data_IF_474471847689
#
_entry.id   IF_474471847689
#
_cell.length_a   1.000
_cell.length_b   1.000
_cell.length_c   1.000
_cell.angle_alpha   90.00
_cell.angle_beta   90.00
_cell.angle_gamma   90.00
#
_symmetry.space_group_name_H-M   'P 1'
#
loop_
_entity.id
_entity.type
_entity.pdbx_description
1 polymer ?
#
# COMPACT_ATOMS: atom_id res chain seq x y z
N UNK A 1 -13.51 26.06 -32.00
CA UNK A 1 -14.62 24.84 -31.78
C UNK A 1 -13.44 23.53 -31.54
N UNK A 2 -13.03 23.26 -30.20
CA UNK A 2 -12.34 21.93 -29.86
C UNK A 2 -13.06 20.50 -30.22
N UNK A 3 -12.72 19.96 -31.46
CA UNK A 3 -13.50 18.94 -32.12
C UNK A 3 -13.11 17.93 -31.06
N UNK A 4 -14.13 17.47 -30.29
CA UNK A 4 -14.18 16.04 -29.40
C UNK A 4 -13.35 14.46 -30.33
N UNK A 5 -13.88 14.46 -31.99
CA UNK A 5 -12.97 13.61 -32.66
C UNK A 5 -11.51 13.60 -32.54
N UNK A 6 -10.57 14.47 -31.87
CA UNK A 6 -9.68 14.83 -32.04
C UNK A 6 -8.52 13.92 -31.50
N UNK A 7 -9.63 13.83 -29.94
CA UNK A 7 -9.03 13.36 -28.88
C UNK A 7 -9.47 11.77 -28.44
N UNK A 8 -10.27 11.27 -29.29
CA UNK A 8 -11.10 10.71 -29.12
C UNK A 8 -9.83 9.01 -28.60
N UNK A 9 -8.89 8.88 -29.65
CA UNK A 9 -7.86 7.74 -29.33
C UNK A 9 -7.11 8.24 -28.01
N UNK A 10 -7.09 9.43 -27.62
CA UNK A 10 -5.75 9.78 -26.58
C UNK A 10 -6.63 9.10 -25.41
N UNK A 11 -8.39 9.65 -24.86
CA UNK A 11 -8.96 9.34 -24.11
C UNK A 11 -8.57 7.67 -23.89
N UNK A 12 -9.22 7.29 -24.84
CA UNK A 12 -9.63 5.97 -25.41
C UNK A 12 -7.84 5.39 -24.51
N UNK A 13 -6.98 5.67 -24.84
CA UNK A 13 -5.41 5.50 -24.28
C UNK A 13 -5.25 5.19 -22.84
N UNK A 14 -5.65 6.62 -22.37
CA UNK A 14 -5.71 7.11 -21.61
C UNK A 14 -6.47 6.23 -20.27
N UNK A 15 -7.85 5.95 -20.94
CA UNK A 15 -8.75 4.91 -20.09
C UNK A 15 -8.06 3.82 -20.24
N UNK A 16 -7.87 3.28 -20.75
CA UNK A 16 -7.07 1.60 -20.97
C UNK A 16 -6.02 1.38 -20.35
N UNK A 17 -5.41 2.33 -19.67
CA UNK A 17 -4.36 2.76 -18.62
C UNK A 17 -5.13 2.54 -17.10
N UNK A 18 -5.33 3.54 -17.14
CA UNK A 18 -6.28 4.17 -15.96
C UNK A 18 -7.12 3.07 -15.45
N UNK A 19 -7.69 2.28 -16.07
CA UNK A 19 -8.61 1.11 -15.59
C UNK A 19 -8.30 0.38 -14.53
N UNK A 20 -7.23 -0.94 -15.21
CA UNK A 20 -6.58 -1.45 -14.25
C UNK A 20 -6.59 -0.76 -13.04
N UNK A 21 -5.59 0.76 -12.85
CA UNK A 21 -4.71 1.42 -11.41
C UNK A 21 -6.51 1.45 -10.48
N UNK A 22 -7.97 2.22 -11.19
CA UNK A 22 -8.30 2.01 -10.29
C UNK A 22 -8.88 1.10 -9.63
N UNK A 23 -9.11 -0.08 -10.58
CA UNK A 23 -9.51 -1.58 -9.99
C UNK A 23 -8.63 -2.02 -9.20
N UNK A 24 -7.12 -1.84 -9.25
CA UNK A 24 -6.22 -1.95 -8.03
C UNK A 24 -6.63 -1.39 -6.69
N UNK A 25 -7.00 -0.17 -6.54
CA UNK A 25 -7.12 1.01 -5.83
C UNK A 25 -8.74 0.46 -5.10
N UNK A 26 -9.74 0.48 -5.70
CA UNK A 26 -10.86 -0.25 -5.54
C UNK A 26 -11.02 -1.64 -4.07
N UNK A 27 -9.71 -2.23 -5.26
CA UNK A 27 -9.46 -3.99 -4.41
C UNK A 27 -8.76 -3.50 -3.02
N UNK A 28 -7.91 -2.64 -2.71
CA UNK A 28 -6.90 -1.90 -2.11
C UNK A 28 -8.11 -1.46 -0.73
N UNK A 29 -8.88 -0.40 -1.63
CA UNK A 29 -10.12 -0.46 -0.57
C UNK A 29 -10.99 -1.42 0.59
N UNK A 30 -11.20 -1.99 -0.31
CA UNK A 30 -12.39 -3.34 -0.01
C UNK A 30 -11.90 -3.88 0.93
N UNK A 31 -10.12 -4.02 0.93
CA UNK A 31 -9.34 -4.85 1.37
C UNK A 31 -8.86 -4.54 3.06
N UNK A 32 -8.54 -3.18 2.86
CA UNK A 32 -8.61 -2.42 4.37
C UNK A 32 -10.43 -2.36 4.69
N UNK A 33 -11.31 -2.23 4.21
CA UNK A 33 -12.54 -2.20 4.90
C UNK A 33 -12.99 -3.43 5.77
N UNK A 34 -12.58 -4.66 4.80
CA UNK A 34 -12.98 -5.83 5.18
C UNK A 34 -12.08 -6.21 6.10
N UNK A 35 -10.81 -5.59 6.97
CA UNK A 35 -9.80 -5.90 7.77
C UNK A 35 -10.43 -4.95 9.08
N UNK A 36 -10.82 -3.98 9.29
CA UNK A 36 -11.33 -2.89 9.93
C UNK A 36 -12.78 -3.96 10.43
N UNK A 37 -13.49 -3.98 9.64
CA UNK A 37 -15.07 -4.97 9.59
C UNK A 37 -14.68 -6.15 11.03
N UNK A 38 -13.20 -6.80 10.65
CA UNK A 38 -13.10 -8.52 10.55
C UNK A 38 -12.55 -7.96 12.91
N UNK A 39 -11.72 -7.07 12.22
CA UNK A 39 -10.97 -6.52 13.67
C UNK A 39 -12.35 -5.37 14.84
N UNK A 40 -12.84 -5.12 14.27
CA UNK A 40 -14.26 -4.90 14.95
C UNK A 40 -15.41 -5.69 15.74
N UNK A 41 -15.02 -6.59 14.68
CA UNK A 41 -16.13 -8.31 14.70
C UNK A 41 -15.27 -9.01 16.26
N UNK A 42 -14.07 -9.15 16.12
CA UNK A 42 -13.02 -9.52 17.25
C UNK A 42 -12.99 -9.28 18.67
N UNK A 43 -13.35 -7.84 18.05
CA UNK A 43 -13.58 -6.92 19.58
C UNK A 43 -14.22 -6.88 20.40
N UNK A 44 -15.64 -7.69 19.96
CA UNK A 44 -17.37 -7.60 20.80
C UNK A 44 -17.28 -6.45 20.93
N UNK A 45 -17.69 -6.10 22.09
CA UNK A 45 -18.19 -5.00 22.85
C UNK A 45 -17.19 -3.70 23.12
N UNK A 46 -16.16 -4.37 23.12
CA UNK A 46 -14.60 -3.65 23.34
C UNK A 46 -14.18 -2.79 22.25
N UNK A 47 -14.45 -1.60 22.37
CA UNK A 47 -13.60 -0.71 21.06
C UNK A 47 -12.17 -0.69 21.42
N UNK A 48 -11.40 -0.99 22.41
CA UNK A 48 -10.02 -1.14 22.10
C UNK A 48 -9.48 -1.30 21.29
N UNK A 49 -9.61 -2.59 20.71
CA UNK A 49 -8.87 -3.08 19.60
C UNK A 49 -9.14 -2.40 18.73
N UNK A 50 -10.64 -2.06 17.85
CA UNK A 50 -10.46 -1.60 16.80
C UNK A 50 -9.58 0.14 16.53
N UNK A 51 -9.38 0.61 17.84
CA UNK A 51 -9.12 1.83 17.95
C UNK A 51 -7.54 1.94 18.31
N UNK A 52 -7.12 0.98 18.92
CA UNK A 52 -5.46 0.50 18.45
C UNK A 52 -5.54 0.26 16.85
N UNK A 53 -6.07 -0.52 16.11
CA UNK A 53 -5.54 -1.01 14.74
C UNK A 53 -5.94 0.12 14.24
N UNK A 54 -6.44 1.41 14.31
CA UNK A 54 -7.21 2.50 13.73
C UNK A 54 -6.05 3.59 14.03
N UNK A 55 -5.72 3.80 15.34
CA UNK A 55 -4.83 4.83 15.34
C UNK A 55 -3.02 4.26 15.18
N UNK A 56 -2.86 2.87 15.40
CA UNK A 56 -1.48 2.93 15.07
C UNK A 56 -1.40 2.66 12.77
N UNK A 57 -2.15 2.34 12.41
CA UNK A 57 -2.64 2.36 11.03
C UNK A 57 -2.28 3.94 11.19
N UNK A 58 -3.37 5.17 11.35
CA UNK A 58 -3.43 6.13 10.95
C UNK A 58 -1.44 6.74 11.12
N UNK A 59 -1.28 6.95 12.46
CA UNK A 59 0.25 6.95 12.43
C UNK A 59 1.72 6.41 11.82
N UNK A 60 1.02 5.55 11.13
CA UNK A 60 2.18 4.41 9.80
C UNK A 60 1.47 5.40 8.73
N UNK A 61 0.43 5.66 8.53
CA UNK A 61 -0.17 6.39 7.19
C UNK A 61 0.55 7.51 7.28
N UNK A 62 0.65 8.24 7.81
CA UNK A 62 1.22 9.83 7.82
C UNK A 62 2.82 9.78 7.04
N UNK A 63 3.48 9.00 8.09
CA UNK A 63 5.20 8.57 7.35
C UNK A 63 5.09 8.26 5.96
N UNK A 64 4.10 7.30 5.77
CA UNK A 64 3.71 6.44 4.49
C UNK A 64 3.83 7.20 3.52
N UNK A 65 2.94 8.00 3.44
CA UNK A 65 2.28 9.24 2.67
C UNK A 65 3.85 9.73 1.69
N UNK A 66 5.13 10.24 2.58
CA UNK A 66 6.22 11.17 2.59
C UNK A 66 6.63 9.45 1.45
N UNK A 67 6.85 8.33 1.75
CA UNK A 67 7.62 7.51 1.37
C UNK A 67 7.13 7.47 -0.36
N UNK A 68 5.58 7.30 -0.18
CA UNK A 68 4.78 7.44 -1.73
C UNK A 68 5.35 8.47 -2.32
N UNK A 69 5.16 9.62 -1.76
CA UNK A 69 5.13 10.74 -2.66
C UNK A 69 6.75 10.86 -3.57
N UNK A 70 7.76 10.24 -2.25
CA UNK A 70 9.13 9.92 -3.42
C UNK A 70 9.32 8.88 -4.26
N UNK A 71 8.42 7.52 -3.82
CA UNK A 71 8.03 6.46 -4.56
C UNK A 71 7.52 6.71 -6.25
N UNK A 72 6.44 8.09 -6.10
CA UNK A 72 5.86 8.33 -7.77
C UNK A 72 6.69 8.81 -8.69
N UNK A 73 7.94 9.87 -7.88
CA UNK A 73 9.12 10.24 -9.39
C UNK A 73 9.65 9.36 -9.93
N UNK A 74 9.67 7.89 -9.38
CA UNK A 74 10.30 6.83 -11.08
C UNK A 74 9.56 7.15 -11.98
N UNK A 75 7.89 7.13 -11.94
CA UNK A 75 7.02 6.52 -12.86
C UNK A 75 7.22 7.55 -14.30
N UNK A 76 7.39 9.12 -14.31
CA UNK A 76 7.89 10.03 -15.34
C UNK A 76 9.04 9.74 -15.88
N UNK A 77 10.29 9.56 -15.16
CA UNK A 77 11.58 9.08 -15.39
C UNK A 77 11.94 7.99 -16.76
N UNK A 78 11.07 6.71 -15.68
CA UNK A 78 10.73 5.81 -16.73
C UNK A 78 9.72 5.80 -17.81
N UNK A 79 8.75 6.29 -18.13
CA UNK A 79 8.09 6.79 -18.80
C UNK A 79 8.98 7.99 -20.10
N UNK A 80 9.70 8.58 -19.49
CA UNK A 80 9.96 9.52 -20.61
C UNK A 80 11.80 8.20 -21.54
N UNK A 81 12.05 7.81 -20.78
CA UNK A 81 13.26 6.50 -21.54
C UNK A 81 12.63 5.24 -22.22
N UNK A 82 11.53 5.18 -21.68
CA UNK A 82 10.90 4.15 -22.31
C UNK A 82 10.35 4.88 -24.06
N UNK A 83 9.87 6.00 -23.78
CA UNK A 83 9.53 6.64 -25.16
C UNK A 83 10.24 7.03 -25.93
N UNK A 84 11.90 7.26 -25.67
CA UNK A 84 13.16 7.63 -26.31
C UNK A 84 13.68 6.10 -26.98
N UNK A 85 12.84 5.31 -27.02
CA UNK A 85 13.27 3.63 -26.83
C UNK A 85 14.84 3.13 -26.36
N UNK A 86 15.30 4.40 -25.17
CA UNK A 86 16.46 3.78 -24.51
C UNK A 86 16.40 2.63 -23.80
N UNK A 87 15.89 1.41 -23.66
CA UNK A 87 15.50 0.43 -22.79
C UNK A 87 16.78 0.21 -22.24
N UNK A 88 18.29 0.07 -22.47
CA UNK A 88 19.25 0.09 -21.13
C UNK A 88 19.65 1.23 -20.22
N UNK A 89 19.10 2.50 -20.18
CA UNK A 89 19.03 3.58 -19.51
C UNK A 89 17.32 3.07 -18.58
N UNK A 90 16.62 2.35 -19.26
CA UNK A 90 15.33 2.30 -18.33
C UNK A 90 15.49 1.12 -17.66
N UNK A 91 15.94 -0.01 -18.44
CA UNK A 91 16.56 -1.32 -17.00
C UNK A 91 17.56 -0.45 -15.48
N UNK A 92 18.57 0.43 -16.18
CA UNK A 92 19.35 0.72 -15.21
C UNK A 92 18.50 1.69 -14.07
N UNK A 93 17.65 2.21 -14.32
CA UNK A 93 16.83 2.90 -13.93
C UNK A 93 16.43 2.19 -12.65
N UNK A 94 15.15 1.20 -13.51
CA UNK A 94 14.73 -0.09 -12.28
C UNK A 94 15.82 -0.45 -10.86
N UNK A 95 17.13 -1.00 -11.75
CA UNK A 95 18.46 -1.59 -11.06
C UNK A 95 18.64 -0.47 -9.69
N UNK A 96 18.89 1.39 -10.32
CA UNK A 96 18.97 1.90 -9.00
C UNK A 96 17.95 2.19 -8.46
N UNK A 97 16.53 2.04 -8.60
CA UNK A 97 15.81 2.37 -8.08
C UNK A 97 15.60 0.97 -6.72
N UNK A 98 15.84 0.13 -7.52
CA UNK A 98 15.32 -0.78 -6.49
C UNK A 98 16.59 -0.69 -5.46
N UNK A 99 17.83 -0.55 -5.50
CA UNK A 99 18.73 0.09 -4.27
C UNK A 99 17.80 1.07 -3.51
N UNK A 100 18.04 2.37 -3.84
CA UNK A 100 17.55 3.51 -3.63
C UNK A 100 16.42 3.15 -2.76
N UNK A 101 15.14 2.49 -3.24
CA UNK A 101 13.43 2.52 -2.25
C UNK A 101 13.77 1.37 -0.91
N UNK A 102 15.00 0.66 -1.34
CA UNK A 102 15.07 -0.64 -0.77
C UNK A 102 15.63 0.05 1.23
N UNK A 103 17.07 1.40 0.52
CA UNK A 103 17.62 2.40 1.37
C UNK A 103 16.72 3.16 1.99
N UNK A 104 15.90 3.52 1.39
CA UNK A 104 14.90 4.53 1.71
C UNK A 104 13.70 3.77 2.48
N UNK A 105 13.33 2.57 2.46
CA UNK A 105 12.36 1.48 3.07
C UNK A 105 12.71 1.75 4.43
N UNK A 106 14.31 1.43 4.57
CA UNK A 106 14.90 1.00 5.73
C UNK A 106 15.08 2.32 6.69
N UNK A 107 15.34 3.56 5.93
CA UNK A 107 15.68 4.59 6.51
C UNK A 107 14.10 5.27 7.05
N UNK A 108 13.43 5.23 6.24
CA UNK A 108 11.69 5.15 7.13
C UNK A 108 10.86 4.55 8.11
N UNK A 109 11.78 2.83 7.96
CA UNK A 109 11.63 2.06 9.08
C UNK A 109 12.44 2.74 10.24
N UNK A 110 13.44 3.33 10.55
CA UNK A 110 14.06 3.81 11.35
C UNK A 110 13.29 4.96 12.20
N UNK A 111 13.06 5.96 11.03
CA UNK A 111 11.85 7.22 11.80
C UNK A 111 10.96 7.05 12.15
N UNK A 112 10.32 6.20 11.66
CA UNK A 112 8.58 5.14 12.24
C UNK A 112 9.25 4.67 13.45
N UNK A 113 10.07 3.50 13.94
CA UNK A 113 10.78 3.30 15.14
C UNK A 113 10.57 4.27 16.03
N UNK A 114 11.63 5.57 15.53
CA UNK A 114 11.92 6.22 16.53
C UNK A 114 10.71 7.41 16.86
N UNK A 115 9.32 7.22 15.86
CA UNK A 115 8.45 7.72 16.45
C UNK A 115 7.27 6.94 18.05
N UNK A 116 7.96 5.75 17.97
CA UNK A 116 6.97 4.84 18.88
C UNK A 116 6.92 5.58 20.33
N UNK A 117 7.86 6.47 20.54
CA UNK A 117 7.81 6.93 22.41
C UNK A 117 6.48 8.26 22.57
N UNK A 118 6.41 8.83 20.84
CA UNK A 118 5.62 10.57 20.67
C UNK A 118 4.53 9.59 20.41
N UNK A 119 4.14 8.17 20.45
CA UNK A 119 2.81 7.78 20.17
C UNK A 119 1.91 8.21 21.34
N UNK A 120 2.77 8.51 22.71
CA UNK A 120 2.25 8.10 24.06
C UNK A 120 1.30 9.96 24.23
N UNK A 121 2.72 10.73 23.52
CA UNK A 121 1.60 12.38 23.77
C UNK A 121 0.62 12.44 22.89
N UNK A 122 0.23 11.64 21.80
CA UNK A 122 -0.71 11.87 20.57
C UNK A 122 -1.99 11.97 21.42
N UNK A 123 -2.61 12.02 22.37
CA UNK A 123 -3.67 12.45 23.26
C UNK A 123 -4.69 10.70 23.24
N UNK A 124 -3.97 9.59 22.86
CA UNK A 124 -4.98 8.37 23.28
C UNK A 124 -4.68 8.17 24.43
N UNK A 125 -5.95 7.10 24.95
CA UNK A 125 -5.83 6.39 25.73
C UNK A 125 -4.13 5.34 26.15
N UNK A 126 -3.80 5.52 27.09
CA UNK A 126 -2.78 4.38 27.48
C UNK A 126 -2.96 3.47 26.89
N UNK A 127 -3.90 2.35 27.13
CA UNK A 127 -3.98 0.61 27.04
C UNK A 127 -4.36 1.01 25.33
N UNK A 128 -4.81 1.90 24.24
CA UNK A 128 -5.30 1.77 22.57
C UNK A 128 -3.66 1.94 22.23
N UNK A 129 -2.78 3.09 23.12
CA UNK A 129 -1.28 3.05 22.60
C UNK A 129 -0.90 1.35 22.89
N UNK A 130 -0.85 1.04 24.30
CA UNK A 130 0.18 0.05 24.18
C UNK A 130 -0.46 -1.62 23.78
N UNK A 131 -1.86 -1.47 23.10
CA UNK A 131 -1.93 -2.20 22.34
C UNK A 131 -2.00 -1.96 20.80
N UNK A 132 -1.86 -0.45 20.00
CA UNK A 132 -1.10 -0.65 18.98
C UNK A 132 0.25 -0.60 18.77
N UNK A 133 1.03 -0.74 19.55
CA UNK A 133 2.66 -0.69 19.44
C UNK A 133 2.79 -1.74 19.10
N UNK A 134 2.43 -3.38 18.98
CA UNK A 134 2.78 -4.94 18.19
C UNK A 134 2.54 -4.67 16.91
N UNK A 135 0.75 -4.17 16.92
CA UNK A 135 0.73 -3.49 15.10
C UNK A 135 1.43 -2.78 14.37
N UNK A 136 1.73 -1.53 15.35
CA UNK A 136 2.76 -0.75 14.56
C UNK A 136 4.00 -1.20 14.01
N UNK A 137 4.57 -1.80 15.09
CA UNK A 137 6.27 -2.82 14.79
C UNK A 137 5.93 -3.46 13.39
N UNK A 138 5.19 -4.51 13.37
CA UNK A 138 4.56 -5.32 12.07
C UNK A 138 4.58 -4.14 11.05
N UNK A 139 4.13 -3.33 11.01
CA UNK A 139 3.94 -2.02 9.71
C UNK A 139 5.21 -1.79 9.40
N UNK A 140 6.30 -1.29 10.46
CA UNK A 140 7.09 -0.89 10.07
C UNK A 140 8.35 -1.53 9.82
N UNK A 141 8.12 -3.19 10.57
CA UNK A 141 9.17 -3.85 10.04
C UNK A 141 9.00 -4.29 8.55
N UNK A 142 7.31 -4.06 7.74
CA UNK A 142 7.05 -4.51 6.44
C UNK A 142 7.19 -2.92 5.37
N UNK A 143 7.97 -1.97 6.50
CA UNK A 143 8.47 -0.94 5.35
C UNK A 143 9.26 -1.36 3.88
N UNK A 144 10.73 -1.84 4.49
CA UNK A 144 11.44 -2.13 3.25
C UNK A 144 10.89 -3.01 1.94
N UNK A 145 9.95 -3.61 2.35
CA UNK A 145 9.50 -4.96 1.37
C UNK A 145 8.30 -3.80 0.51
N UNK A 146 7.68 -3.64 0.87
CA UNK A 146 6.58 -2.47 1.19
C UNK A 146 7.40 -1.45 -0.30
N UNK A 147 8.28 -0.59 0.23
CA UNK A 147 9.56 0.00 -0.97
C UNK A 147 9.58 -0.77 -2.39
N UNK A 148 10.12 -2.31 -1.41
CA UNK A 148 11.12 -2.70 -2.75
C UNK A 148 9.72 -3.26 -4.05
N UNK A 149 8.38 -3.24 -3.14
CA UNK A 149 6.95 -3.26 -3.98
C UNK A 149 7.31 -2.39 -4.87
N UNK A 150 7.59 -0.97 -4.60
CA UNK A 150 6.82 0.42 -5.07
C UNK A 150 8.38 0.67 -6.13
N UNK A 151 9.48 -0.28 -5.93
CA UNK A 151 10.15 -0.17 -7.17
C UNK A 151 9.87 -0.61 -8.31
N UNK A 152 9.16 -1.65 -8.27
CA UNK A 152 8.62 -2.57 -9.56
C UNK A 152 7.66 -1.81 -9.85
N UNK A 153 6.54 -1.55 -9.17
CA UNK A 153 5.08 -0.90 -9.39
C UNK A 153 5.13 0.25 -10.11
N UNK A 154 6.49 1.01 -9.57
CA UNK A 154 6.37 2.70 -10.32
C UNK A 154 6.84 2.16 -11.56
N UNK A 155 7.93 1.41 -11.94
CA UNK A 155 8.36 0.90 -13.53
C UNK A 155 7.30 0.59 -14.07
N UNK A 156 6.71 -0.39 -13.92
CA UNK A 156 5.36 -1.06 -14.60
C UNK A 156 4.61 -0.18 -14.99
N UNK A 157 4.57 0.91 -14.02
CA UNK A 157 3.27 2.34 -14.53
C UNK A 157 4.07 2.85 -15.48
N UNK A 158 4.98 2.86 -15.42
CA UNK A 158 6.45 3.94 -16.29
C UNK A 158 6.35 3.50 -17.51
N UNK A 159 6.35 1.72 -17.82
CA UNK A 159 6.33 1.16 -19.32
C UNK A 159 5.04 1.11 -19.87
N UNK A 160 3.97 1.28 -18.96
CA UNK A 160 2.43 1.35 -19.53
C UNK A 160 1.95 -0.06 -19.15
N UNK A 161 2.78 -0.87 -18.56
CA UNK A 161 2.45 -2.11 -18.15
C UNK A 161 1.41 -2.42 -16.69
N UNK A 162 0.12 -1.39 -16.69
CA UNK A 162 -0.55 -1.50 -15.55
C UNK A 162 -1.05 -2.96 -15.54
N UNK A 163 -1.40 -3.88 -16.45
CA UNK A 163 -1.84 -5.35 -16.45
C UNK A 163 -1.06 -5.96 -15.25
N UNK A 164 0.26 -6.04 -15.26
CA UNK A 164 0.80 -7.17 -14.28
C UNK A 164 0.48 -6.50 -12.95
N UNK A 165 0.78 -5.36 -12.49
CA UNK A 165 0.35 -4.47 -11.23
C UNK A 165 -1.01 -4.86 -10.78
N UNK A 166 -2.36 -4.60 -11.75
CA UNK A 166 -3.44 -5.20 -11.21
C UNK A 166 -3.83 -6.55 -11.05
N UNK A 167 -2.96 -7.86 -11.73
CA UNK A 167 -3.33 -8.62 -11.55
C UNK A 167 -2.27 -9.38 -9.74
N UNK A 168 -0.98 -9.09 -10.19
CA UNK A 168 -0.62 -9.24 -8.68
C UNK A 168 -1.40 -8.36 -7.29
N UNK A 169 -1.80 -7.64 -7.62
CA UNK A 169 -2.63 -6.99 -6.68
C UNK A 169 -3.91 -7.76 -6.49
N UNK A 170 -4.40 -8.04 -7.52
CA UNK A 170 -6.15 -8.72 -7.02
C UNK A 170 -5.52 -10.38 -6.60
N UNK A 171 -4.44 -10.78 -7.01
CA UNK A 171 -3.69 -11.93 -6.20
C UNK A 171 -3.67 -11.65 -4.90
N UNK A 172 -2.96 -11.20 -4.48
CA UNK A 172 -2.33 -10.77 -2.93
C UNK A 172 -3.70 -10.41 -2.46
N UNK A 173 -4.68 -9.33 -2.83
CA UNK A 173 -6.03 -9.19 -1.72
C UNK A 173 -6.98 -10.28 -2.13
N UNK A 174 -6.80 -11.20 -2.98
CA UNK A 174 -7.89 -12.54 -2.92
C UNK A 174 -6.94 -13.42 -1.45
N UNK A 175 -5.46 -13.41 -1.63
CA UNK A 175 -4.95 -14.43 -0.54
C UNK A 175 -4.80 -13.84 0.78
N UNK A 176 -5.14 -12.54 1.01
CA UNK A 176 -5.39 -12.07 2.28
C UNK A 176 -6.79 -12.24 2.74
N UNK A 177 -7.50 -11.82 2.13
CA UNK A 177 -9.09 -12.21 2.54
C UNK A 177 -9.22 -13.50 2.46
N UNK A 178 -8.59 -14.92 1.86
CA UNK A 178 -8.65 -15.74 1.86
C UNK A 178 -8.51 -16.39 3.53
N UNK A 179 -7.13 -15.51 3.69
CA UNK A 179 -6.56 -16.33 4.70
C UNK A 179 -6.71 -15.85 5.96
N UNK A 180 -7.79 -14.90 6.04
CA UNK A 180 -8.82 -13.75 7.20
C UNK A 180 -10.07 -14.48 7.34
N UNK A 181 -10.66 -15.40 6.13
CA UNK A 181 -11.51 -16.18 6.26
C UNK A 181 -11.27 -17.33 6.80
N UNK A 182 -9.97 -17.93 7.01
CA UNK A 182 -9.57 -19.46 7.12
C UNK A 182 -9.14 -18.81 8.78
N UNK A 183 -8.64 -18.06 9.19
CA UNK A 183 -8.49 -17.45 10.70
C UNK A 183 -9.54 -16.99 11.21
N UNK A 184 -10.47 -16.95 10.66
CA UNK A 184 -11.93 -16.29 11.83
C UNK A 184 -12.75 -17.52 11.89
N UNK A 185 -12.22 -19.14 11.25
CA UNK A 185 -13.57 -20.01 10.88
C UNK A 185 -13.38 -20.42 12.52
N UNK A 186 -12.27 -21.18 12.68
CA UNK A 186 -11.73 -22.09 14.07
C UNK A 186 -12.03 -21.45 15.37
N UNK A 187 -12.45 -20.08 15.27
CA UNK A 187 -13.21 -18.41 16.66
C UNK A 187 -14.21 -19.27 16.57
N UNK A 188 -14.83 -19.04 15.04
CA UNK A 188 -16.50 -19.54 15.53
C UNK A 188 -17.02 -20.87 16.05
N UNK A 189 -16.04 -22.13 15.61
CA UNK A 189 -16.63 -23.01 16.21
C UNK A 189 -16.46 -23.40 17.62
N UNK A 190 -15.44 -22.79 18.27
CA UNK A 190 -15.14 -22.24 19.72
C UNK A 190 -15.96 -21.63 20.68
N UNK A 191 -16.69 -20.67 20.12
CA UNK A 191 -17.65 -20.22 21.02
C UNK A 191 -19.61 -20.90 21.09
N UNK A 192 -19.58 -21.59 20.64
CA UNK A 192 -20.54 -22.54 20.48
C UNK A 192 -20.79 -23.85 21.42
N UNK A 193 -20.04 -23.69 22.81
CA UNK A 193 -19.60 -24.69 23.70
C UNK A 193 -20.00 -23.78 25.17
#
# INVERSE_FOLDING_TARGET
MYSFSKYKDQYKSNLRLALPVVLTQLGQILTQVADNLMVGRYGGDDPVPLAAVSFGGAVFFILFIAAIGIALGMTPLVGELYAQGDREKSAGLLQNGILFYTLLGFAMAAVQYAVIPLMYHLGQPVEVVDMAIPYYKMLVFSMPFVMLFFAFKQFLEGVGNTKVEMVVTIIANLANILSLIHISEPTRRRGIS
#
